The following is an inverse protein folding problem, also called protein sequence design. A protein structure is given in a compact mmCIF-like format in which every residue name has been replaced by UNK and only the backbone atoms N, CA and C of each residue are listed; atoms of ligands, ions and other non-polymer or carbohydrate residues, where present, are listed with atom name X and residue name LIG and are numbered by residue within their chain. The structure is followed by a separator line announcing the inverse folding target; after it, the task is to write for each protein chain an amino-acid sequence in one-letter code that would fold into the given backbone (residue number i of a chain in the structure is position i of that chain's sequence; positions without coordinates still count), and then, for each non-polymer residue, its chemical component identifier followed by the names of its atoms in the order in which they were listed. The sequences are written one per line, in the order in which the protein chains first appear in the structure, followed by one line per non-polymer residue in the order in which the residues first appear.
data_IF_893272007178
#
_entry.id   IF_893272007178
#
_cell.length_a   1.000
_cell.length_b   1.000
_cell.length_c   1.000
_cell.angle_alpha   90.00
_cell.angle_beta   90.00
_cell.angle_gamma   90.00
#
_symmetry.space_group_name_H-M   'P 1'
#
loop_
_entity.id
_entity.type
_entity.pdbx_description
1 polymer ?
#
# COMPACT_ATOMS: atom_id res chain seq x y z
N UNK A 1 -7.72 20.97 -9.37
CA UNK A 1 -7.28 19.08 -9.15
C UNK A 1 -6.72 18.73 -7.39
N UNK A 2 -6.17 19.99 -6.72
CA UNK A 2 -5.95 19.96 -5.44
C UNK A 2 -7.61 19.92 -4.41
N UNK A 3 -8.40 20.46 -4.64
CA UNK A 3 -10.01 19.88 -3.62
C UNK A 3 -10.17 18.38 -4.37
N UNK A 4 -10.07 18.32 -5.43
CA UNK A 4 -10.75 16.92 -5.63
C UNK A 4 -10.28 15.54 -5.22
N UNK A 5 -8.56 15.90 -4.86
CA UNK A 5 -8.22 15.03 -3.90
C UNK A 5 -8.21 14.78 -2.62
N UNK A 6 -8.25 16.24 -2.00
CA UNK A 6 -8.36 16.20 -0.54
C UNK A 6 -9.74 15.97 -0.26
N UNK A 7 -10.65 16.24 -1.27
CA UNK A 7 -12.53 15.39 -1.09
C UNK A 7 -12.39 14.03 -1.36
N UNK A 8 -11.65 13.46 -2.22
CA UNK A 8 -11.32 11.67 -2.22
C UNK A 8 -10.64 11.29 -1.24
N UNK A 9 -9.74 11.79 -0.22
CA UNK A 9 -9.30 11.40 0.83
C UNK A 9 -9.86 10.97 1.44
N UNK A 10 -10.87 12.38 2.14
CA UNK A 10 -11.62 12.36 3.00
C UNK A 10 -12.64 11.59 2.92
N UNK A 11 -12.67 11.36 2.12
CA UNK A 11 -14.08 10.39 1.31
C UNK A 11 -14.07 8.74 1.67
N UNK A 12 -12.82 8.72 1.29
CA UNK A 12 -12.23 7.66 1.88
C UNK A 12 -11.67 6.89 2.22
N UNK A 13 -11.16 7.93 3.43
CA UNK A 13 -10.89 7.70 5.54
C UNK A 13 -12.03 7.45 5.91
N UNK A 14 -13.41 8.30 5.90
CA UNK A 14 -15.01 8.29 6.03
C UNK A 14 -15.30 7.10 5.58
N UNK A 15 -15.36 6.53 4.19
CA UNK A 15 -15.55 5.30 4.10
C UNK A 15 -15.37 4.51 4.67
N UNK A 16 -13.77 3.97 4.70
CA UNK A 16 -13.06 3.03 5.35
C UNK A 16 -13.41 3.02 7.29
N UNK A 17 -13.88 4.10 7.72
CA UNK A 17 -14.14 4.31 9.15
C UNK A 17 -15.35 3.76 9.21
N UNK A 18 -16.28 3.75 8.35
CA UNK A 18 -17.92 3.89 8.22
C UNK A 18 -18.01 2.44 7.83
N UNK A 19 -17.12 1.26 6.69
CA UNK A 19 -16.85 0.35 6.33
C UNK A 19 -17.70 -1.09 7.04
N UNK A 20 -16.91 -1.17 8.44
CA UNK A 20 -17.38 -1.84 9.47
C UNK A 20 -18.90 -1.43 9.90
N UNK A 21 -19.81 -0.44 9.91
CA UNK A 21 -21.01 -0.43 9.98
C UNK A 21 -21.94 -0.02 9.41
N UNK A 22 -21.79 -0.40 7.59
CA UNK A 22 -22.52 -0.49 6.57
C UNK A 22 -23.09 -1.56 6.84
N UNK A 23 -24.38 -1.95 7.12
CA UNK A 23 -24.99 -3.20 6.83
C UNK A 23 -24.95 -3.42 5.22
N UNK A 24 -24.18 -4.19 4.34
CA UNK A 24 -24.44 -4.19 3.13
C UNK A 24 -24.70 -5.97 3.07
N UNK A 25 -25.85 -6.15 1.65
CA UNK A 25 -26.45 -7.42 1.39
C UNK A 25 -25.16 -7.75 0.81
N UNK A 26 -24.75 -9.13 1.40
CA UNK A 26 -23.53 -9.57 0.84
C UNK A 26 -23.27 -10.91 1.22
N UNK A 27 -22.98 -12.01 1.55
CA UNK A 27 -22.24 -13.26 2.41
C UNK A 27 -21.00 -12.67 2.43
N UNK A 28 -20.09 -12.97 1.20
CA UNK A 28 -18.60 -12.56 1.28
C UNK A 28 -17.90 -11.07 1.58
N UNK A 29 -19.30 -10.28 1.96
CA UNK A 29 -19.13 -8.68 2.31
C UNK A 29 -18.82 -8.89 3.82
N UNK A 30 -20.20 -9.68 4.08
CA UNK A 30 -20.08 -9.93 6.07
C UNK A 30 -19.12 -10.64 6.46
N UNK A 31 -18.06 -11.42 5.43
CA UNK A 31 -16.79 -11.94 5.77
C UNK A 31 -15.92 -10.88 5.62
N UNK A 32 -15.55 -9.88 4.93
CA UNK A 32 -14.67 -8.83 4.63
C UNK A 32 -15.16 -7.70 5.77
N UNK A 33 -15.61 -7.46 5.79
CA UNK A 33 -16.20 -6.29 7.19
C UNK A 33 -15.71 -7.29 8.39
N UNK A 34 -15.97 -8.34 8.60
CA UNK A 34 -15.50 -9.13 10.09
C UNK A 34 -13.82 -8.96 10.16
N UNK A 35 -13.37 -9.88 8.48
CA UNK A 35 -12.23 -9.63 8.90
C UNK A 35 -10.91 -8.15 8.42
N UNK A 36 -11.78 -7.22 8.09
CA UNK A 36 -11.13 -6.18 8.32
C UNK A 36 -11.05 -5.71 9.82
N UNK A 37 -12.68 -5.56 10.37
CA UNK A 37 -12.49 -5.15 11.44
C UNK A 37 -11.43 -6.24 12.64
N UNK A 38 -11.27 -7.24 12.37
CA UNK A 38 -10.53 -8.01 13.36
C UNK A 38 -8.86 -7.56 12.65
N UNK A 39 -8.36 -7.11 11.73
CA UNK A 39 -7.57 -6.62 11.27
C UNK A 39 -7.07 -5.52 11.61
N UNK A 40 -7.81 -4.51 11.56
CA UNK A 40 -7.70 -3.18 12.58
C UNK A 40 -7.25 -3.09 13.89
N UNK A 41 -7.90 -4.31 14.94
CA UNK A 41 -8.04 -4.84 15.99
C UNK A 41 -6.70 -5.12 16.53
N UNK A 42 -6.36 -5.86 15.55
CA UNK A 42 -4.80 -6.73 15.88
C UNK A 42 -3.82 -5.90 16.33
N UNK A 43 -3.17 -5.78 17.38
CA UNK A 43 -2.19 -5.11 18.42
C UNK A 43 -0.85 -4.53 17.15
N UNK A 44 -0.55 -5.11 16.16
CA UNK A 44 0.03 -4.95 14.74
C UNK A 44 -0.11 -3.71 14.11
N UNK A 45 -1.77 -3.82 13.67
CA UNK A 45 -2.17 -2.46 13.09
C UNK A 45 -1.43 -1.30 13.63
N UNK A 46 -1.78 -1.32 15.04
CA UNK A 46 -1.84 0.22 16.23
C UNK A 46 0.26 -0.04 16.04
N UNK A 47 0.35 -0.83 16.41
CA UNK A 47 2.01 -0.83 16.58
C UNK A 47 2.68 -0.62 15.12
N UNK A 48 2.24 -0.84 14.08
CA UNK A 48 3.09 -0.25 12.89
C UNK A 48 2.69 1.02 12.62
N UNK A 49 1.47 1.70 12.26
CA UNK A 49 0.89 2.51 12.61
C UNK A 49 1.85 3.71 13.13
N UNK A 50 2.08 3.39 14.92
CA UNK A 50 3.11 4.08 15.70
C UNK A 50 3.74 3.82 15.16
N UNK A 51 4.93 3.02 15.32
CA UNK A 51 6.31 2.68 14.82
C UNK A 51 6.73 3.61 13.29
N UNK A 52 5.57 3.21 12.66
CA UNK A 52 6.29 4.65 11.25
C UNK A 52 5.73 5.70 11.77
N UNK A 53 4.94 6.03 12.64
CA UNK A 53 4.94 7.95 12.62
C UNK A 53 5.86 7.94 13.72
N UNK A 54 6.81 7.18 14.67
CA UNK A 54 7.75 7.67 14.93
C UNK A 54 8.83 7.77 13.85
N UNK A 55 9.14 6.82 13.19
CA UNK A 55 9.94 6.40 12.16
C UNK A 55 10.10 7.63 11.19
N UNK A 56 8.92 8.31 10.34
CA UNK A 56 8.51 9.27 9.92
C UNK A 56 9.39 10.74 10.36
N UNK A 57 8.43 10.84 11.59
CA UNK A 57 8.98 12.14 12.64
C UNK A 57 10.74 12.38 12.53
N UNK A 58 11.66 10.91 12.96
CA UNK A 58 12.73 10.69 13.15
C UNK A 58 13.57 10.92 11.69
N UNK A 59 12.89 10.68 10.78
CA UNK A 59 12.78 11.27 8.97
C UNK A 59 13.35 12.52 8.98
N UNK A 60 12.49 13.63 9.40
CA UNK A 60 12.24 14.91 9.21
C UNK A 60 13.80 15.00 9.29
N UNK A 61 14.64 14.69 10.53
CA UNK A 61 16.36 15.25 11.18
C UNK A 61 17.19 14.29 10.36
N UNK A 62 16.73 13.38 9.82
CA UNK A 62 17.82 12.40 9.03
C UNK A 62 18.77 12.96 7.84
N UNK A 63 18.13 13.85 6.71
CA UNK A 63 18.98 13.77 5.59
C UNK A 63 20.05 15.20 5.41
N UNK A 64 20.29 15.43 7.13
CA UNK A 64 21.28 16.47 6.77
C UNK A 64 22.77 16.54 6.03
N UNK A 65 22.86 14.41 5.55
CA UNK A 65 24.49 14.09 5.08
C UNK A 65 24.11 14.06 3.45
N UNK A 66 23.33 14.70 2.69
CA UNK A 66 22.92 14.62 1.61
C UNK A 66 22.70 16.33 0.80
N UNK A 67 23.91 17.04 0.61
CA UNK A 67 23.52 18.40 0.03
C UNK A 67 22.84 18.94 -1.17
N UNK A 68 22.06 18.98 -0.52
CA UNK A 68 20.69 19.79 -1.31
C UNK A 68 19.88 19.04 -2.22
N UNK A 69 19.69 17.63 -1.68
CA UNK A 69 18.34 16.40 -1.83
C UNK A 69 17.81 16.04 -0.90
N UNK A 70 17.85 16.64 0.20
CA UNK A 70 17.29 16.28 1.30
C UNK A 70 15.36 15.77 1.14
N UNK A 71 15.13 16.92 0.97
CA UNK A 71 13.53 16.64 0.52
C UNK A 71 13.40 15.38 -0.13
N UNK A 72 13.86 15.29 -1.23
CA UNK A 72 13.95 14.18 -2.47
C UNK A 72 14.04 12.65 -1.73
N UNK A 73 15.09 12.40 -0.34
CA UNK A 73 15.53 11.62 0.04
C UNK A 73 14.24 11.47 0.96
N UNK A 74 13.46 12.12 1.78
CA UNK A 74 12.90 11.85 2.74
C UNK A 74 11.86 11.18 2.41
N UNK A 75 11.17 11.70 0.54
CA UNK A 75 9.78 11.39 0.02
C UNK A 75 10.06 10.09 0.10
N UNK A 76 11.19 9.55 -0.45
CA UNK A 76 11.57 8.10 -0.86
C UNK A 76 11.89 7.30 0.16
N UNK A 77 12.36 7.93 1.20
CA UNK A 77 12.33 6.94 2.41
C UNK A 77 10.90 6.34 3.34
N UNK A 78 9.72 7.48 3.33
CA UNK A 78 8.38 8.09 3.73
C UNK A 78 7.75 6.77 3.13
N UNK A 79 7.74 6.79 1.73
CA UNK A 79 6.97 6.16 0.64
C UNK A 79 7.79 4.91 0.53
N UNK A 80 9.25 4.27 1.10
CA UNK A 80 8.88 2.88 1.48
C UNK A 80 8.41 2.08 2.51
N UNK A 81 8.93 3.38 3.70
CA UNK A 81 8.10 2.98 4.91
C UNK A 81 6.95 2.57 4.70
N UNK A 82 5.51 3.32 4.29
CA UNK A 82 4.52 2.79 4.07
C UNK A 82 4.33 1.35 3.01
N UNK A 83 5.09 1.18 2.13
CA UNK A 83 4.87 0.27 1.63
C UNK A 83 5.49 -1.58 2.63
N UNK A 84 6.59 -0.98 3.14
CA UNK A 84 6.95 -2.33 4.16
C UNK A 84 5.99 -2.21 5.56
N UNK A 85 5.59 -1.26 6.13
CA UNK A 85 4.46 -1.32 7.16
C UNK A 85 3.40 -2.09 6.41
N UNK A 86 2.51 -1.78 5.05
CA UNK A 86 1.47 -1.83 4.45
C UNK A 86 1.95 -3.54 4.58
N UNK A 87 3.01 -3.89 3.64
CA UNK A 87 3.14 -5.47 3.65
C UNK A 87 3.74 -6.16 4.74
N UNK A 88 3.97 -5.67 5.61
CA UNK A 88 3.86 -6.42 6.99
C UNK A 88 2.48 -7.13 7.91
N UNK A 89 1.98 -5.51 7.70
CA UNK A 89 0.86 -5.65 8.38
C UNK A 89 -0.41 -7.20 7.42
N UNK A 90 -0.36 -7.14 5.97
CA UNK A 90 -1.25 -7.96 5.41
C UNK A 90 -0.63 -9.05 5.47
N UNK A 91 0.58 -9.35 5.05
CA UNK A 91 1.26 -10.59 4.93
C UNK A 91 1.09 -11.80 6.97
N UNK A 92 0.92 -10.63 7.76
CA UNK A 92 0.90 -11.37 8.80
C UNK A 92 -0.35 -11.38 9.45
N UNK A 93 -1.49 -10.64 9.01
CA UNK A 93 -2.97 -10.78 9.11
C UNK A 93 -4.09 -11.88 8.25
N UNK A 94 -3.27 -11.93 6.92
CA UNK A 94 -3.45 -12.95 6.33
C UNK A 94 -3.29 -14.11 6.90
N UNK A 95 -2.03 -14.34 7.51
CA UNK A 95 -1.30 -15.76 8.20
C UNK A 95 -2.18 -16.07 9.44
N UNK A 96 -2.68 -15.15 10.28
CA UNK A 96 -2.96 -15.39 11.83
C UNK A 96 -4.57 -15.51 11.02
N UNK A 97 -5.42 -14.36 10.63
CA UNK A 97 -6.68 -14.61 10.50
C UNK A 97 -7.48 -16.13 9.90
N UNK A 98 -7.07 -16.75 8.48
CA UNK A 98 -6.78 -17.70 8.41
C UNK A 98 -6.63 -19.31 9.29
N UNK A 99 -5.06 -19.14 9.07
CA UNK A 99 -4.60 -20.28 9.66
C UNK A 99 -5.31 -20.56 11.32
N UNK A 100 -5.63 -19.56 12.36
CA UNK A 100 -6.46 -19.54 13.34
C UNK A 100 -8.23 -20.25 13.07
N UNK A 101 -8.84 -19.80 11.76
CA UNK A 101 -9.80 -20.11 11.53
C UNK A 101 -10.56 -21.41 10.75
N UNK A 102 -9.46 -22.13 10.60
CA UNK A 102 -8.48 -23.32 9.75
C UNK A 102 -8.28 -24.29 10.87
N UNK A 103 -7.49 -23.91 11.92
CA UNK A 103 -6.89 -24.74 13.01
C UNK A 103 -7.85 -25.13 14.25
N UNK A 104 -8.74 -24.18 14.42
CA UNK A 104 -8.89 -24.17 15.82
C UNK A 104 -10.27 -25.00 15.96
N UNK A 105 -10.93 -25.39 15.05
CA UNK A 105 -12.44 -26.63 14.81
C UNK A 105 -13.30 -25.71 15.27
N UNK A 106 -13.58 -24.42 15.06
CA UNK A 106 -14.36 -23.17 15.03
C UNK A 106 -15.14 -24.04 13.47
N UNK A 107 -14.52 -24.20 12.50
CA UNK A 107 -15.35 -24.87 11.33
C UNK A 107 -16.31 -25.60 11.63
N UNK A 108 -15.92 -26.80 12.31
CA UNK A 108 -17.27 -27.59 12.80
C UNK A 108 -18.87 -27.22 13.52
N UNK A 109 -18.63 -26.05 13.72
CA UNK A 109 -19.94 -25.99 14.51
C UNK A 109 -20.63 -24.29 13.95
N UNK A 110 -19.62 -23.44 12.93
CA UNK A 110 -20.43 -22.36 12.11
C UNK A 110 -20.65 -23.15 10.57
N UNK A 111 -20.52 -24.13 10.61
CA UNK A 111 -21.07 -25.10 9.32
C UNK A 111 -22.77 -25.05 9.53
N UNK A 112 -23.66 -24.61 10.41
CA UNK A 112 -24.82 -24.38 10.21
C UNK A 112 -25.20 -23.31 9.65
N UNK A 113 -24.55 -22.73 8.56
CA UNK A 113 -24.85 -21.77 7.31
C UNK A 113 -23.83 -21.94 6.39
N UNK A 114 -23.93 -22.71 4.86
CA UNK A 114 -23.25 -23.20 4.17
C UNK A 114 -22.46 -21.55 3.30
N UNK A 115 -21.49 -21.46 3.71
CA UNK A 115 -20.51 -20.08 2.96
C UNK A 115 -19.67 -20.79 2.17
N UNK A 116 -20.53 -20.39 0.65
CA UNK A 116 -19.70 -21.11 0.29
C UNK A 116 -17.85 -21.02 0.08
N UNK A 117 -16.99 -21.82 -0.20
CA UNK A 117 -15.55 -21.64 0.24
C UNK A 117 -14.93 -20.38 -0.80
N UNK A 118 -15.59 -19.47 -1.96
CA UNK A 118 -15.19 -18.87 -2.74
C UNK A 118 -15.17 -17.71 -2.01
N UNK A 119 -16.54 -17.13 -1.76
CA UNK A 119 -17.40 -16.05 -0.87
C UNK A 119 -16.10 -15.74 0.26
N UNK A 120 -15.55 -17.05 1.02
CA UNK A 120 -14.99 -16.93 2.30
C UNK A 120 -13.29 -16.58 1.87
N UNK A 121 -13.01 -16.94 1.11
CA UNK A 121 -11.81 -16.71 0.63
C UNK A 121 -11.16 -14.89 -0.14
N UNK A 122 -12.20 -14.90 -1.38
CA UNK A 122 -12.41 -13.30 -1.44
C UNK A 122 -12.78 -12.37 -0.34
N UNK A 123 -13.61 -12.55 0.81
CA UNK A 123 -14.07 -11.57 1.48
C UNK A 123 -12.34 -11.50 2.65
N UNK A 124 -12.02 -12.44 2.93
CA UNK A 124 -11.13 -12.39 3.56
C UNK A 124 -9.64 -11.64 3.18
N UNK A 125 -9.88 -11.64 1.84
CA UNK A 125 -8.61 -10.60 0.94
C UNK A 125 -8.95 -9.51 0.53
N UNK A 126 -10.60 -9.16 0.64
CA UNK A 126 -10.93 -8.00 0.25
C UNK A 126 -10.92 -7.05 1.73
N UNK A 127 -11.00 -7.91 2.84
CA UNK A 127 -11.00 -7.33 4.79
C UNK A 127 -9.55 -6.83 4.58
N UNK A 128 -8.58 -7.66 4.64
CA UNK A 128 -7.17 -7.60 4.92
C UNK A 128 -6.33 -6.27 3.42
N UNK A 129 -7.33 -6.61 2.97
CA UNK A 129 -6.38 -5.57 1.81
C UNK A 129 -7.12 -4.41 2.39
N UNK A 130 -8.10 -3.97 2.30
CA UNK A 130 -8.87 -2.35 3.33
C UNK A 130 -8.58 -2.05 4.30
N UNK A 131 -7.73 -2.83 5.11
CA UNK A 131 -7.24 -2.47 6.46
C UNK A 131 -5.72 -1.71 5.91
N UNK A 132 -4.72 -2.66 5.28
CA UNK A 132 -3.97 -1.92 4.28
C UNK A 132 -4.38 -0.91 3.55
N UNK A 133 -4.74 -0.76 3.22
CA UNK A 133 -5.35 0.71 1.99
C UNK A 133 -5.65 2.03 3.39
N UNK A 134 -6.20 1.36 4.44
CA UNK A 134 -6.77 2.36 6.31
C UNK A 134 -5.22 2.70 6.63
N UNK A 135 -4.37 1.66 6.52
CA UNK A 135 -3.19 1.80 7.24
C UNK A 135 -2.78 3.03 6.51
N UNK A 136 -2.51 2.73 4.88
CA UNK A 136 -1.76 3.57 3.66
C UNK A 136 -2.36 4.61 3.76
N UNK A 137 -3.20 5.28 3.74
CA UNK A 137 -3.98 6.80 3.70
C UNK A 137 -3.70 7.63 4.77
N UNK A 138 -3.51 6.47 6.39
CA UNK A 138 -3.01 7.09 7.77
C UNK A 138 -1.57 7.63 7.34
N UNK A 139 -0.93 7.08 7.23
CA UNK A 139 0.71 6.96 6.84
C UNK A 139 0.80 8.15 5.51
N UNK A 140 -0.07 8.13 4.96
CA UNK A 140 0.27 8.91 3.54
C UNK A 140 -0.11 10.82 4.36
N UNK A 141 -1.26 10.82 5.07
CA UNK A 141 -1.42 11.71 5.38
C UNK A 141 0.09 12.58 6.24
N UNK A 142 0.25 11.49 7.56
CA UNK A 142 1.61 11.76 8.30
C UNK A 142 2.98 12.35 7.00
N UNK A 143 2.96 11.56 6.20
CA UNK A 143 3.95 11.61 4.97
C UNK A 143 3.84 13.38 4.81
N UNK A 144 2.82 13.73 4.45
CA UNK A 144 2.11 14.99 4.21
C UNK A 144 2.49 15.99 4.98
N UNK A 145 2.45 16.17 6.11
CA UNK A 145 2.28 16.50 7.63
C UNK A 145 3.72 16.61 7.67
N UNK A 146 5.00 15.51 7.92
CA UNK A 146 6.57 15.62 7.83
C UNK A 146 6.86 16.58 6.51
N UNK A 147 6.89 16.58 5.41
CA UNK A 147 6.89 16.80 4.48
C UNK A 147 6.58 18.73 4.56
N UNK A 148 5.30 19.33 5.00
CA UNK A 148 4.77 20.50 5.09
C UNK A 148 6.19 20.79 6.72
N UNK A 149 6.15 20.30 7.42
CA UNK A 149 6.95 20.89 8.54
C UNK A 149 8.34 20.79 8.37
N UNK A 150 8.68 19.96 7.19
CA UNK A 150 10.34 20.02 6.82
C UNK A 150 10.35 21.27 6.12
N UNK A 151 9.33 21.87 5.11
CA UNK A 151 9.80 23.21 4.31
C UNK A 151 9.56 24.36 5.04
N UNK A 152 8.90 24.36 6.00
CA UNK A 152 8.63 25.50 6.62
C UNK A 152 10.36 25.66 7.49
N UNK A 153 10.91 24.93 7.85
CA UNK A 153 12.54 25.13 8.25
C UNK A 153 13.22 25.78 7.17
N UNK A 154 12.75 25.01 5.92
CA UNK A 154 14.51 25.22 5.30
C UNK A 154 14.02 26.92 4.48
N UNK A 155 12.98 27.59 4.17
CA UNK A 155 13.13 28.60 4.12
C UNK A 155 13.12 28.70 2.76
N UNK A 156 13.68 27.81 1.39
CA UNK A 156 13.73 27.99 0.53
C UNK A 156 13.02 28.22 -0.95
N UNK A 157 12.95 29.43 -1.06
CA UNK A 157 12.36 29.87 -2.88
C UNK A 157 10.33 29.59 -2.75
N UNK A 158 10.24 31.13 -3.46
CA UNK A 158 9.02 31.15 -3.82
C UNK A 158 8.34 29.91 -5.07
N UNK A 159 7.90 28.98 -4.57
CA UNK A 159 7.18 28.17 -5.58
C UNK A 159 6.01 28.74 -6.68
N UNK A 160 6.14 29.12 -7.89
CA UNK A 160 4.97 28.96 -8.49
C UNK A 160 3.75 28.46 -8.48
N UNK A 161 3.68 27.57 -7.45
CA UNK A 161 1.97 26.87 -6.79
C UNK A 161 1.82 27.58 -5.46
N UNK A 162 2.67 28.38 -5.30
CA UNK A 162 1.92 29.60 -3.98
C UNK A 162 1.44 30.36 -4.77
N UNK A 163 1.51 30.81 -6.25
CA UNK A 163 0.68 31.94 -6.85
C UNK A 163 -0.57 31.32 -6.48
N UNK A 164 -1.40 30.13 -6.74
CA UNK A 164 -2.12 29.71 -7.03
C UNK A 164 -3.09 30.24 -5.65
N UNK A 165 -2.21 29.79 -4.27
CA UNK A 165 -2.42 29.30 -2.91
C UNK A 165 -2.90 30.91 -2.88
N UNK A 166 -1.73 31.93 -2.77
CA UNK A 166 -1.83 33.08 -2.96
C UNK A 166 -3.08 33.74 -3.36
N UNK A 167 -3.15 34.02 -4.65
CA UNK A 167 -4.15 34.22 -5.35
C UNK A 167 -5.71 34.08 -4.61
N UNK A 168 -5.90 32.75 -3.98
CA UNK A 168 -6.70 31.80 -3.25
C UNK A 168 -6.93 33.08 -2.17
N UNK A 169 -5.69 33.37 -1.19
CA UNK A 169 -5.64 34.17 -0.36
C UNK A 169 -6.04 35.61 -0.40
N UNK A 170 -5.24 36.25 -1.31
CA UNK A 170 -5.58 37.64 -2.02
C UNK A 170 -7.49 37.38 -1.84
N UNK A 171 -8.01 36.71 -2.72
CA UNK A 171 -9.21 36.45 -3.04
C UNK A 171 -10.34 36.40 -1.93
N UNK A 172 -9.98 36.06 -0.91
CA UNK A 172 -10.52 35.59 0.52
C UNK A 172 -10.21 36.50 1.64
N UNK A 173 -8.91 37.68 1.59
CA UNK A 173 -8.64 38.06 2.20
C UNK A 173 -9.61 38.93 3.83
N UNK A 174 -10.74 39.01 3.28
CA UNK A 174 -11.48 39.19 4.16
C UNK A 174 -12.05 38.43 4.99
N UNK A 175 -11.45 37.30 5.11
CA UNK A 175 -11.08 36.33 6.24
C UNK A 175 -10.64 36.56 7.60
N UNK A 176 -10.22 36.10 9.08
CA UNK A 176 -9.33 36.26 10.09
C UNK A 176 -8.12 35.77 9.31
N UNK A 177 -7.60 36.39 9.71
CA UNK A 177 -5.82 35.63 9.80
C UNK A 177 -5.93 34.14 10.11
N UNK A 178 -6.50 33.67 11.28
CA UNK A 178 -6.61 32.32 11.79
C UNK A 178 -7.34 30.96 11.11
N UNK A 179 -8.41 31.37 9.95
CA UNK A 179 -8.79 30.88 8.86
C UNK A 179 -8.24 30.92 7.55
N UNK A 180 -7.55 32.11 7.38
CA UNK A 180 -6.15 32.17 6.49
C UNK A 180 -5.26 31.36 6.10
N UNK A 181 -4.63 31.22 7.87
CA UNK A 181 -3.47 30.17 8.32
C UNK A 181 -4.36 28.34 7.79
N UNK A 182 -5.26 28.31 8.29
CA UNK A 182 -5.96 26.55 8.77
C UNK A 182 -6.05 26.71 6.83
N UNK A 183 -6.78 27.30 6.02
CA UNK A 183 -6.66 26.96 4.34
C UNK A 183 -5.50 27.06 4.17
N UNK A 184 -4.66 27.56 3.81
CA UNK A 184 -3.21 27.64 3.65
C UNK A 184 -2.75 26.44 3.85
N UNK A 185 -2.70 25.87 5.27
CA UNK A 185 -2.29 24.62 5.38
C UNK A 185 -3.09 23.29 4.74
N UNK A 186 -4.16 23.39 4.91
CA UNK A 186 -5.37 22.83 3.85
C UNK A 186 -4.82 22.27 2.90
N UNK A 187 -4.90 23.91 1.54
CA UNK A 187 -4.49 23.62 0.65
C UNK A 187 -3.15 23.19 0.31
N UNK A 188 -1.71 23.09 0.83
CA UNK A 188 -0.90 22.49 0.82
C UNK A 188 -1.06 20.83 1.10
N UNK A 189 -1.27 21.04 1.97
CA UNK A 189 -1.34 19.35 2.10
C UNK A 189 -2.37 18.73 0.96
N UNK A 190 -3.57 19.07 0.64
CA UNK A 190 -3.83 19.03 -0.76
C UNK A 190 -2.91 18.81 -2.04
N UNK A 191 -1.98 19.69 -2.16
CA UNK A 191 -1.37 19.68 -3.15
C UNK A 191 -0.16 18.04 -3.19
N UNK A 192 0.82 18.18 -2.30
CA UNK A 192 1.56 17.27 -1.70
C UNK A 192 0.78 15.99 -1.71
N UNK A 193 -0.26 15.87 -1.35
CA UNK A 193 -0.96 14.54 -1.79
C UNK A 193 -0.78 14.07 -3.03
N UNK A 194 -1.51 15.16 -3.85
CA UNK A 194 -1.87 14.88 -5.32
C UNK A 194 -0.14 14.62 -6.04
N UNK A 195 0.86 14.72 -5.29
CA UNK A 195 2.08 14.33 -6.08
C UNK A 195 2.57 12.83 -5.46
N UNK A 196 2.10 12.53 -3.78
CA UNK A 196 2.31 11.26 -3.73
C UNK A 196 1.48 10.29 -3.47
N UNK A 197 0.51 10.65 -4.12
CA UNK A 197 -1.02 9.58 -4.41
C UNK A 197 -0.62 8.51 -5.32
N UNK A 198 -0.10 8.63 -6.76
CA UNK A 198 0.21 7.81 -7.44
C UNK A 198 1.53 6.67 -7.26
N UNK A 199 2.03 7.56 -6.21
CA UNK A 199 3.13 6.80 -5.53
C UNK A 199 2.46 5.52 -4.84
N UNK A 200 1.96 6.11 -4.04
CA UNK A 200 0.68 5.06 -2.68
C UNK A 200 -0.15 4.30 -3.41
N UNK A 201 -0.50 4.59 -4.49
CA UNK A 201 -1.58 3.90 -5.25
C UNK A 201 -0.85 2.54 -5.65
N UNK A 202 0.37 2.94 -5.99
CA UNK A 202 1.28 1.75 -7.15
C UNK A 202 2.23 1.00 -5.51
N UNK A 203 2.43 1.19 -4.79
CA UNK A 203 3.03 0.61 -3.57
C UNK A 203 1.68 -0.37 -2.90
N UNK A 204 0.55 -0.04 -2.97
CA UNK A 204 -1.00 -0.72 -2.96
C UNK A 204 -1.33 -1.73 -3.51
N UNK A 205 -0.36 -1.50 -4.60
CA UNK A 205 -0.68 -2.60 -5.85
C UNK A 205 -0.17 -3.64 -5.78
N UNK A 206 1.33 -3.51 -5.30
CA UNK A 206 2.39 -4.43 -5.18
C UNK A 206 1.72 -5.12 -3.77
N UNK A 207 1.03 -4.47 -2.74
CA UNK A 207 0.30 -4.78 -1.41
C UNK A 207 -0.58 -5.81 -1.84
N UNK A 208 -1.38 -5.56 -2.66
CA UNK A 208 -2.66 -6.12 -3.12
C UNK A 208 -2.16 -7.76 -3.84
N UNK A 209 -1.05 -7.37 -4.57
CA UNK A 209 -0.47 -8.77 -5.04
C UNK A 209 0.32 -9.93 -4.28
N UNK A 210 0.74 -9.50 -3.09
CA UNK A 210 1.25 -10.04 -1.95
C UNK A 210 0.16 -10.64 -0.58
N UNK A 211 -1.61 -9.89 -0.64
CA UNK A 211 -1.99 -10.19 -0.19
C UNK A 211 -2.95 -11.47 -0.65
N UNK A 212 -3.38 -11.66 -1.90
CA UNK A 212 -3.71 -12.23 -2.81
C UNK A 212 -2.59 -14.20 -2.43
N UNK A 213 -1.34 -13.48 -2.72
CA UNK A 213 -0.64 -14.46 -2.21
C UNK A 213 -0.71 -15.00 -0.72
N UNK A 214 -0.26 -14.33 0.04
CA UNK A 214 -0.65 -14.39 1.48
C UNK A 214 -1.71 -15.26 1.55
N UNK A 215 -2.95 -14.65 1.27
CA UNK A 215 -4.15 -15.76 1.26
C UNK A 215 -4.16 -16.80 0.62
N UNK A 216 -3.95 -16.83 -0.02
CA UNK A 216 -3.87 -18.38 -1.02
C UNK A 216 -2.94 -19.72 -0.17
N UNK A 217 -1.68 -18.74 0.25
CA UNK A 217 -0.90 -19.76 0.87
C UNK A 217 -0.92 -20.23 2.33
N UNK A 218 -1.77 -19.19 3.08
CA UNK A 218 -2.59 -19.35 4.48
C UNK A 218 -3.34 -20.58 4.52
N UNK A 219 -3.86 -21.29 3.61
CA UNK A 219 -5.13 -21.93 3.29
C UNK A 219 -4.05 -23.60 3.87
N UNK A 220 -2.69 -23.65 3.71
CA UNK A 220 -2.06 -24.86 3.34
C UNK A 220 -1.02 -25.04 4.64
N UNK A 221 -0.24 -23.79 4.68
CA UNK A 221 1.18 -23.27 5.16
C UNK A 221 0.85 -22.69 6.89
N UNK A 222 1.80 -23.10 7.51
CA UNK A 222 1.51 -22.20 8.88
C UNK A 222 2.49 -20.95 8.65
N UNK A 223 2.03 -20.36 9.53
CA UNK A 223 2.33 -18.47 9.67
C UNK A 223 3.39 -18.26 9.56
N UNK A 224 3.93 -18.79 10.01
CA UNK A 224 5.78 -18.56 9.95
C UNK A 224 6.22 -18.86 8.40
N UNK A 225 5.99 -20.20 7.77
CA UNK A 225 6.20 -20.54 6.77
C UNK A 225 6.04 -19.60 5.11
N UNK A 226 4.45 -19.16 5.41
CA UNK A 226 3.71 -18.58 4.61
C UNK A 226 4.44 -16.57 4.72
N UNK A 227 5.15 -16.26 5.75
CA UNK A 227 5.44 -15.20 5.60
C UNK A 227 6.77 -15.20 5.02
N UNK A 228 8.02 -16.40 5.67
CA UNK A 228 8.89 -16.34 4.76
C UNK A 228 8.61 -16.44 3.20
N UNK A 229 7.78 -17.50 2.76
CA UNK A 229 7.81 -17.10 0.94
C UNK A 229 7.25 -15.99 0.35
N UNK A 230 6.45 -15.13 1.37
CA UNK A 230 5.69 -13.95 0.86
C UNK A 230 6.93 -12.99 0.56
N UNK A 231 8.09 -13.10 1.76
CA UNK A 231 9.24 -12.12 1.57
C UNK A 231 9.77 -12.08 0.99
N UNK A 232 10.25 -13.71 0.51
CA UNK A 232 11.13 -13.96 -0.46
C UNK A 232 10.57 -13.67 -1.90
N UNK A 233 9.35 -13.59 -2.19
CA UNK A 233 8.75 -13.81 -3.29
C UNK A 233 8.58 -11.46 -3.74
N UNK A 234 8.35 -11.29 -2.45
CA UNK A 234 8.53 -9.82 -2.71
C UNK A 234 10.33 -9.48 -3.24
N UNK A 235 10.79 -9.94 -2.33
CA UNK A 235 12.59 -9.56 -2.55
C UNK A 235 13.09 -9.72 -3.81
N UNK A 236 12.80 -11.01 -4.16
CA UNK A 236 12.99 -11.96 -5.50
C UNK A 236 12.19 -11.20 -6.70
N UNK A 237 11.38 -10.55 -6.65
CA UNK A 237 10.94 -9.63 -7.10
C UNK A 237 10.91 -8.15 -7.99
N UNK A 238 11.82 -7.56 -6.58
CA UNK A 238 12.21 -6.66 -6.89
C UNK A 238 13.36 -6.43 -7.12
N UNK A 239 13.97 -7.53 -7.51
CA UNK A 239 15.39 -7.42 -7.35
C UNK A 239 15.75 -8.86 -9.20
N UNK A 240 14.66 -9.02 -9.61
CA UNK A 240 14.67 -9.31 -10.88
C UNK A 240 14.79 -8.25 -11.90
N UNK A 241 15.00 -7.30 -12.01
CA UNK A 241 15.36 -6.63 -13.15
C UNK A 241 16.38 -6.19 -12.78
N UNK A 242 17.31 -6.11 -11.80
CA UNK A 242 19.08 -5.89 -11.69
C UNK A 242 19.55 -7.05 -11.91
N UNK A 243 18.82 -8.40 -11.92
CA UNK A 243 19.09 -9.58 -12.51
C UNK A 243 18.86 -9.83 -14.12
N UNK A 244 17.92 -8.90 -14.59
CA UNK A 244 18.10 -9.38 -16.18
C UNK A 244 19.00 -7.96 -16.67
N UNK A 245 19.07 -6.68 -15.56
CA UNK A 245 19.82 -6.01 -16.77
C UNK A 245 21.23 -6.04 -16.45
N UNK A 246 22.01 -7.01 -15.10
CA UNK A 246 23.40 -7.27 -15.18
C UNK A 246 23.52 -8.09 -16.37
N UNK A 247 22.42 -9.30 -16.24
CA UNK A 247 23.29 -10.58 -17.27
C UNK A 247 22.60 -10.33 -18.89
N UNK A 248 22.36 -8.90 -19.46
CA UNK A 248 22.01 -8.65 -20.71
C UNK A 248 23.35 -9.12 -21.38
N UNK A 249 23.29 -9.47 -22.78
CA UNK A 249 23.79 -10.17 -23.79
C UNK A 249 25.33 -9.43 -23.72
N UNK A 250 25.17 -7.95 -23.84
CA UNK A 250 26.67 -6.82 -24.04
C UNK A 250 27.71 -6.77 -22.61
N UNK A 251 26.57 -7.71 -21.85
CA UNK A 251 28.03 -7.41 -20.29
C UNK A 251 28.77 -8.25 -20.20
N UNK A 252 28.97 -9.73 -21.16
CA UNK A 252 29.69 -10.54 -20.94
C UNK A 252 28.96 -11.54 -19.63
N UNK A 253 27.79 -11.58 -19.21
CA UNK A 253 27.58 -12.01 -18.49
C UNK A 253 27.41 -13.48 -18.35
N UNK A 254 27.91 -14.20 -17.06
CA UNK A 254 27.29 -15.64 -17.11
C UNK A 254 26.28 -16.35 -17.49
N UNK A 255 25.77 -17.28 -18.51
CA UNK A 255 25.10 -17.75 -19.42
C UNK A 255 24.11 -18.78 -18.24
N UNK A 256 24.31 -18.81 -17.20
CA UNK A 256 23.76 -19.03 -15.83
C UNK A 256 22.75 -18.28 -15.12
N UNK A 257 23.36 -16.96 -14.84
CA UNK A 257 22.51 -16.24 -14.56
C UNK A 257 21.55 -15.28 -15.22
N UNK A 258 21.72 -14.74 -16.73
CA UNK A 258 20.82 -14.88 -17.16
C UNK A 258 19.52 -16.29 -17.45
N UNK A 259 19.83 -17.10 -17.79
CA UNK A 259 18.75 -18.56 -17.72
C UNK A 259 17.76 -17.96 -16.37
N UNK A 260 18.63 -17.94 -15.14
CA UNK A 260 17.82 -17.52 -13.71
C UNK A 260 17.12 -16.54 -13.74
N UNK A 261 17.60 -15.79 -14.38
CA UNK A 261 17.33 -14.45 -14.07
C UNK A 261 15.79 -14.00 -15.40
N UNK A 262 15.60 -14.51 -16.59
CA UNK A 262 14.41 -14.69 -17.57
C UNK A 262 13.55 -15.88 -16.56
N UNK A 263 13.68 -17.01 -15.94
CA UNK A 263 12.70 -17.94 -15.38
C UNK A 263 12.38 -17.00 -14.06
N UNK A 264 13.21 -15.96 -12.81
CA UNK A 264 12.47 -15.13 -12.07
C UNK A 264 11.31 -14.07 -12.78
N UNK A 265 12.05 -13.37 -13.89
CA UNK A 265 11.18 -12.52 -14.59
C UNK A 265 9.66 -13.15 -15.33
N UNK A 266 9.89 -14.36 -15.63
CA UNK A 266 8.58 -14.70 -16.44
C UNK A 266 7.66 -15.40 -14.96
N UNK A 267 7.86 -15.86 -14.12
CA UNK A 267 7.15 -16.17 -12.86
C UNK A 267 7.07 -15.10 -12.12
N UNK A 268 7.61 -14.35 -11.55
CA UNK A 268 7.70 -13.26 -10.50
C UNK A 268 6.97 -12.31 -11.10
N UNK A 269 6.02 -11.75 -10.06
CA UNK A 269 5.75 -10.07 -10.65
C UNK A 269 6.44 -9.10 -10.37
N UNK A 270 7.20 -8.57 -11.46
CA UNK A 270 8.09 -7.75 -11.45
C UNK A 270 7.64 -6.74 -10.72
N UNK A 271 7.95 -6.38 -9.49
CA UNK A 271 7.36 -5.02 -8.69
C UNK A 271 7.82 -4.05 -8.79
N UNK A 272 9.09 -4.16 -9.55
CA UNK A 272 9.78 -2.95 -9.94
C UNK A 272 8.71 -1.77 -10.90
N UNK A 273 7.67 -2.15 -11.59
CA UNK A 273 6.95 -1.67 -12.28
C UNK A 273 6.47 -0.64 -11.84
N UNK A 274 5.75 -1.24 -10.41
CA UNK A 274 5.28 -0.36 -9.36
C UNK A 274 5.70 0.68 -8.69
N UNK A 275 7.64 0.75 -8.44
CA UNK A 275 8.14 1.30 -7.73
C UNK A 275 8.06 2.74 -8.43
N UNK A 276 7.42 3.53 -7.66
CA UNK A 276 7.10 5.35 -8.48
C UNK A 276 7.78 5.69 -7.59
N UNK A 277 8.97 5.77 -6.63
CA UNK A 277 9.63 6.51 -5.48
C UNK A 277 10.55 7.50 -6.86
N UNK A 278 11.33 7.53 -7.47
CA UNK A 278 12.15 7.96 -8.30
C UNK A 278 11.42 9.19 -9.11
N UNK A 279 9.62 8.83 -9.33
CA UNK A 279 8.94 10.04 -10.18
C UNK A 279 8.29 10.71 -8.95
N UNK A 280 7.99 10.63 -7.99
CA UNK A 280 7.28 11.26 -6.77
C UNK A 280 8.39 12.06 -6.15
N UNK A 281 9.69 11.60 -6.15
CA UNK A 281 10.95 11.98 -5.65
C UNK A 281 11.30 13.29 -6.90
N UNK A 282 11.06 13.63 -8.11
CA UNK A 282 11.45 14.06 -8.83
C UNK A 282 10.36 15.01 -8.84
N UNK A 283 9.15 15.00 -8.29
CA UNK A 283 7.90 16.19 -8.14
C UNK A 283 7.21 15.64 -9.84
N UNK A 284 7.82 15.34 -10.68
CA UNK A 284 7.10 14.54 -11.95
C UNK A 284 5.52 14.18 -11.84
N UNK A 285 5.12 15.06 -12.40
CA UNK A 285 3.32 14.73 -12.70
C UNK A 285 3.15 12.69 -13.07
N UNK A 286 2.60 12.09 -12.37
CA UNK A 286 2.17 10.68 -13.28
C UNK A 286 1.70 10.36 -13.31
N UNK A 287 0.87 10.42 -14.91
CA UNK A 287 -0.20 10.15 -15.36
C UNK A 287 -0.87 9.06 -14.95
N UNK A 288 -2.06 9.08 -14.34
CA UNK A 288 -2.79 8.58 -14.02
C UNK A 288 -3.79 7.53 -14.55
N UNK A 289 -4.45 7.79 -16.00
CA UNK A 289 -4.96 7.00 -17.11
C UNK A 289 -4.07 6.64 -17.54
N UNK A 290 -2.49 6.54 -17.96
CA UNK A 290 -1.76 5.34 -19.07
C UNK A 290 -0.98 5.03 -18.30
N UNK A 291 -0.01 5.40 -16.90
CA UNK A 291 0.58 4.44 -16.23
C UNK A 291 0.29 3.88 -15.47
N UNK A 292 -0.96 4.99 -13.76
CA UNK A 292 -1.53 3.73 -12.80
C UNK A 292 -2.12 2.83 -13.54
N UNK A 293 -3.52 3.00 -14.57
CA UNK A 293 -3.93 2.08 -15.03
C UNK A 293 -3.65 0.50 -15.54
N UNK A 294 -2.71 0.74 -16.76
CA UNK A 294 -1.89 -0.53 -16.93
C UNK A 294 -1.28 -1.12 -16.11
N UNK A 295 -1.04 -0.39 -14.94
CA UNK A 295 0.13 -0.90 -13.38
C UNK A 295 -0.93 -1.50 -12.91
N UNK A 296 -2.25 -1.24 -12.51
CA UNK A 296 -3.31 -1.48 -11.62
C UNK A 296 -3.63 -2.87 -12.86
N UNK A 297 -4.07 -2.84 -13.83
CA UNK A 297 -4.67 -4.10 -14.61
C UNK A 297 -3.57 -5.01 -13.85
N UNK A 298 -2.39 -4.76 -14.42
CA UNK A 298 -1.50 -6.05 -14.01
C UNK A 298 -1.31 -6.40 -13.08
N UNK A 299 -1.90 -5.94 -11.63
CA UNK A 299 -2.07 -6.24 -10.44
C UNK A 299 -3.13 -6.75 -9.66
N UNK A 300 -4.31 -6.77 -10.90
CA UNK A 300 -5.47 -7.37 -10.93
C UNK A 300 -5.71 -9.07 -11.11
N UNK A 301 -4.75 -9.04 -12.52
CA UNK A 301 -4.80 -10.23 -13.33
C UNK A 301 -3.67 -10.73 -12.15
N UNK A 302 -2.68 -10.64 -11.91
CA UNK A 302 -1.35 -11.31 -10.75
C UNK A 302 -2.54 -11.70 -9.07
N UNK A 303 -2.96 -10.91 -9.04
CA UNK A 303 -3.67 -11.05 -7.49
C UNK A 303 -5.14 -12.04 -7.96
N UNK A 304 -5.52 -12.02 -9.04
CA UNK A 304 -6.39 -12.81 -9.83
C UNK A 304 -5.73 -14.37 -9.97
N UNK A 305 -4.40 -14.52 -10.47
CA UNK A 305 -4.56 -16.02 -10.70
C UNK A 305 -4.09 -16.35 -9.59
N UNK A 306 -3.33 -15.22 -8.51
CA UNK A 306 -3.04 -16.24 -6.68
C UNK A 306 -4.11 -16.87 -6.05
N UNK A 307 -5.50 -15.85 -6.03
CA UNK A 307 -6.76 -15.98 -5.59
C UNK A 307 -7.02 -17.67 -5.80
N UNK A 308 -7.16 -17.73 -7.33
CA UNK A 308 -7.46 -19.43 -7.93
C UNK A 308 -6.66 -19.99 -7.42
N UNK A 309 -5.48 -19.69 -7.69
CA UNK A 309 -4.48 -21.07 -7.07
C UNK A 309 -4.68 -21.16 -5.74
N UNK A 310 -5.34 -20.07 -4.84
CA UNK A 310 -5.65 -20.54 -3.40
C UNK A 310 -6.68 -21.24 -3.48
N UNK A 311 -7.76 -20.52 -3.82
CA UNK A 311 -9.40 -21.78 -4.42
C UNK A 311 -8.65 -23.16 -5.00
N UNK A 312 -8.11 -23.64 -5.89
CA UNK A 312 -7.41 -24.70 -6.18
C UNK A 312 -7.09 -25.18 -4.73
N UNK A 313 -5.99 -25.09 -4.19
CA UNK A 313 -5.43 -25.32 -2.88
C UNK A 313 -6.29 -25.50 -1.76
N UNK A 314 -7.58 -24.87 -1.36
CA UNK A 314 -8.54 -25.03 -0.71
C UNK A 314 -9.58 -25.74 -1.11
N UNK A 315 -9.95 -26.44 -2.51
CA UNK A 315 -10.40 -27.13 -3.02
C UNK A 315 -10.04 -28.97 -2.39
N UNK A 316 -8.63 -29.21 -2.46
CA UNK A 316 -8.47 -30.67 -2.36
C UNK A 316 -8.33 -30.73 -1.05
N UNK A 317 -8.57 -30.12 -0.35
CA UNK A 317 -8.37 -29.69 1.43
C UNK A 317 -9.85 -30.61 2.10
N UNK A 318 -10.16 -31.48 1.47
CA UNK A 318 -11.54 -32.05 1.85
C UNK A 318 -11.27 -33.16 3.15
N UNK A 319 -11.43 -32.02 3.82
CA UNK A 319 -12.00 -32.94 5.46
C UNK A 319 -12.08 -34.71 5.19
N UNK A 320 -10.72 -35.43 6.10
CA UNK A 320 -10.75 -36.37 6.82
C UNK A 320 -10.97 -36.32 8.14
#
# INVERSE_FOLDING_TARGET
MIWTILLVTVALLVGLILFPSLTLPGKWLAVAQAAYRESVRQPLFWLLLALTVVFMLISVYLPYFTFNEELKMMKGINLSAILLATLVLTVFSAGVSISEEIEGRTAVTVLSKPMSRRAFLIGKFVGIFLSAVLLAVLLSIVMAMTIYYRNEIDQEEPRPQLAEIQQVETALGFLPQAVLGSLRYLLYLGHEMSLIAPGVVCNLFQVMILTGLAVALATRLPVVVNLVICLTVFILGRLSHILVYQSAPEREGNPLVHVMAQVFSTVLPGFNYFDMTDAVVSGIEVPWGDYVLHVGVHAAVYTTIALLFGLILFEDRDVA
#
